data_IF_272096064993
#
_entry.id   IF_272096064993
#
_cell.length_a   1.000
_cell.length_b   1.000
_cell.length_c   1.000
_cell.angle_alpha   90.00
_cell.angle_beta   90.00
_cell.angle_gamma   90.00
#
_symmetry.space_group_name_H-M   'P 1'
#
loop_
_entity.id
_entity.type
_entity.pdbx_description
1 polymer ?
#
# COMPACT_ATOMS: atom_id res chain seq x y z
N UNK A 1 -56.31 -35.72 -32.27
CA UNK A 1 -56.45 -34.52 -31.15
C UNK A 1 -55.66 -35.00 -29.99
N UNK A 2 -54.29 -34.55 -30.22
CA UNK A 2 -53.82 -33.09 -29.25
C UNK A 2 -54.08 -32.84 -27.78
N UNK A 3 -53.31 -32.84 -27.11
CA UNK A 3 -52.08 -31.43 -26.79
C UNK A 3 -51.54 -32.40 -25.69
N UNK A 4 -49.51 -32.69 -26.00
CA UNK A 4 -48.90 -31.77 -25.92
C UNK A 4 -48.14 -31.68 -24.10
N UNK A 5 -46.84 -32.29 -24.00
CA UNK A 5 -45.93 -31.94 -22.87
C UNK A 5 -45.69 -30.82 -22.41
N UNK A 6 -45.86 -30.56 -21.57
CA UNK A 6 -45.44 -29.67 -19.99
C UNK A 6 -44.11 -30.29 -19.11
N UNK A 7 -43.17 -30.82 -19.70
CA UNK A 7 -41.96 -30.76 -18.79
C UNK A 7 -41.58 -29.26 -18.25
N UNK A 8 -42.14 -28.72 -16.93
CA UNK A 8 -41.75 -27.41 -16.59
C UNK A 8 -41.03 -28.19 -15.95
N UNK A 9 -39.22 -27.88 -16.67
CA UNK A 9 -37.83 -27.92 -15.96
C UNK A 9 -37.60 -26.45 -14.89
N UNK A 10 -37.32 -26.95 -13.50
CA UNK A 10 -36.37 -25.83 -13.12
C UNK A 10 -35.87 -24.60 -13.31
N UNK A 11 -36.50 -23.62 -13.13
CA UNK A 11 -35.37 -22.53 -14.20
C UNK A 11 -33.56 -22.60 -13.79
N UNK A 12 -33.09 -22.58 -14.26
CA UNK A 12 -31.39 -22.13 -13.42
C UNK A 12 -31.24 -21.33 -13.04
N UNK A 13 -31.07 -21.45 -11.53
CA UNK A 13 -30.94 -20.13 -10.37
C UNK A 13 -30.06 -19.23 -10.94
N UNK A 14 -30.40 -18.12 -11.32
CA UNK A 14 -30.06 -16.66 -11.78
C UNK A 14 -28.30 -16.67 -10.93
N UNK A 15 -27.52 -16.22 -11.84
CA UNK A 15 -26.93 -15.87 -10.77
C UNK A 15 -26.69 -15.12 -9.92
N UNK A 16 -26.33 -15.27 -7.95
CA UNK A 16 -26.64 -14.58 -7.49
C UNK A 16 -26.12 -13.32 -7.22
N UNK A 17 -26.93 -12.18 -6.56
CA UNK A 17 -26.54 -10.94 -6.66
C UNK A 17 -25.14 -10.67 -6.76
N UNK A 18 -24.25 -10.06 -7.74
CA UNK A 18 -22.74 -10.06 -6.80
C UNK A 18 -23.58 -8.42 -5.92
N UNK A 19 -22.92 -8.41 -4.62
CA UNK A 19 -22.87 -7.28 -3.98
C UNK A 19 -22.36 -5.82 -4.55
N UNK A 20 -23.32 -5.28 -4.85
CA UNK A 20 -24.00 -4.05 -5.30
C UNK A 20 -23.17 -2.77 -4.36
N UNK A 21 -22.13 -3.42 -3.37
CA UNK A 21 -21.41 -1.85 -2.61
C UNK A 21 -20.05 -1.65 -2.89
N UNK A 22 -19.47 -0.65 -2.88
CA UNK A 22 -18.12 -0.69 -2.60
C UNK A 22 -17.60 -1.87 -2.03
N UNK A 23 -16.34 -2.69 -2.96
CA UNK A 23 -15.59 -3.34 -2.28
C UNK A 23 -14.88 -3.39 -0.99
N UNK A 24 -14.88 -3.67 0.01
CA UNK A 24 -14.63 -3.54 1.47
C UNK A 24 -13.09 -3.20 1.30
N UNK A 25 -12.44 -3.98 0.12
CA UNK A 25 -10.91 -3.84 0.46
C UNK A 25 -10.35 -2.36 -0.76
N UNK A 26 -11.36 -2.30 -1.17
CA UNK A 26 -10.66 -1.44 -2.27
C UNK A 26 -11.10 0.15 -1.36
N UNK A 27 -12.39 0.14 -0.15
CA UNK A 27 -12.29 1.43 0.52
C UNK A 27 -11.11 1.42 1.74
N UNK A 28 -10.46 0.32 2.16
CA UNK A 28 -9.84 0.16 2.98
C UNK A 28 -8.48 0.66 2.13
N UNK A 29 -8.20 0.62 0.93
CA UNK A 29 -7.09 0.45 0.11
C UNK A 29 -6.97 2.67 -0.11
N UNK A 30 -8.09 3.02 -0.70
CA UNK A 30 -8.54 4.21 -0.53
C UNK A 30 -8.14 4.90 0.65
N UNK A 31 -8.62 4.82 1.42
CA UNK A 31 -8.36 5.47 2.39
C UNK A 31 -6.64 5.90 3.37
N UNK A 32 -6.07 4.46 2.92
CA UNK A 32 -4.75 4.34 3.28
C UNK A 32 -3.92 5.71 2.09
N UNK A 33 -4.44 5.78 0.85
CA UNK A 33 -4.35 6.80 0.18
C UNK A 33 -4.96 7.84 0.28
N UNK A 34 -5.83 8.33 0.72
CA UNK A 34 -6.17 9.90 0.92
C UNK A 34 -5.16 10.35 2.21
N UNK A 35 -5.17 9.43 3.05
CA UNK A 35 -4.41 9.88 4.14
C UNK A 35 -3.01 10.44 4.16
N UNK A 36 -2.53 9.27 2.89
CA UNK A 36 -1.23 9.55 2.07
C UNK A 36 -1.07 11.14 1.58
N UNK A 37 -2.22 10.89 0.81
CA UNK A 37 -1.93 12.44 0.08
C UNK A 37 -2.49 14.02 1.00
N UNK A 38 -3.46 13.45 2.24
CA UNK A 38 -3.75 14.38 2.84
C UNK A 38 -2.11 15.15 3.64
N UNK A 39 -1.44 13.79 3.97
CA UNK A 39 -0.35 14.10 5.18
C UNK A 39 0.82 15.02 3.81
N UNK A 40 1.11 14.83 2.32
CA UNK A 40 1.98 14.66 1.51
C UNK A 40 1.31 16.45 1.46
N UNK A 41 -0.13 17.17 1.10
CA UNK A 41 -0.14 18.18 0.34
C UNK A 41 -0.37 19.27 1.84
N UNK A 42 -1.15 18.70 2.80
CA UNK A 42 -1.43 19.76 3.51
C UNK A 42 -0.48 19.45 5.17
N UNK A 43 0.43 18.45 5.58
CA UNK A 43 0.91 18.15 6.39
C UNK A 43 0.14 18.15 7.74
N UNK A 44 -1.22 18.29 7.64
CA UNK A 44 -1.79 18.75 8.94
C UNK A 44 -2.83 17.00 9.34
N UNK A 45 -2.54 16.60 10.58
CA UNK A 45 -3.53 15.49 10.64
C UNK A 45 -4.63 15.36 10.52
N UNK A 46 -5.46 14.60 9.70
CA UNK A 46 -6.82 14.25 9.94
C UNK A 46 -7.56 13.39 10.41
N UNK A 47 -7.75 13.58 11.43
CA UNK A 47 -8.24 12.33 12.34
C UNK A 47 -9.13 11.58 12.33
N UNK A 48 -10.12 11.21 11.93
CA UNK A 48 -11.18 10.12 10.77
C UNK A 48 -10.10 9.62 9.91
N UNK A 49 -8.96 9.94 9.12
CA UNK A 49 -8.50 9.42 7.82
C UNK A 49 -6.90 8.81 8.88
N UNK A 50 -6.67 9.16 9.76
CA UNK A 50 -5.96 8.84 11.02
C UNK A 50 -6.21 7.22 11.74
N UNK A 51 -7.78 7.17 12.32
CA UNK A 51 -8.66 6.23 12.71
C UNK A 51 -8.45 5.35 12.03
N UNK A 52 -9.18 5.65 10.85
CA UNK A 52 -9.39 4.22 9.74
C UNK A 52 -8.53 4.09 9.52
N UNK A 53 -7.01 4.50 8.86
CA UNK A 53 -5.91 4.10 8.59
C UNK A 53 -5.88 2.99 9.56
N UNK A 54 -5.42 3.06 10.61
CA UNK A 54 -5.24 2.69 11.88
C UNK A 54 -6.05 1.13 11.93
N UNK A 55 -6.94 1.55 11.71
CA UNK A 55 -7.64 0.36 12.10
C UNK A 55 -7.53 -0.68 10.84
N UNK A 56 -7.34 -0.24 9.79
CA UNK A 56 -7.06 -1.03 8.46
C UNK A 56 -5.59 -1.71 8.85
N UNK A 57 -4.50 -0.84 9.28
CA UNK A 57 -3.13 -1.73 9.45
C UNK A 57 -3.63 -2.94 10.81
N UNK A 58 -4.21 -2.40 12.22
CA UNK A 58 -4.02 -3.47 12.99
C UNK A 58 -4.97 -4.73 12.43
N UNK A 59 -5.91 -4.64 11.73
CA UNK A 59 -6.86 -5.37 10.72
C UNK A 59 -5.82 -6.77 9.56
N UNK A 60 -5.32 -6.13 8.97
CA UNK A 60 -4.45 -6.73 8.37
C UNK A 60 -2.94 -7.22 8.80
N UNK A 61 -2.70 -6.99 10.58
CA UNK A 61 -2.13 -7.47 11.11
C UNK A 61 -0.19 -6.87 10.96
N UNK A 62 -0.32 -5.72 10.05
CA UNK A 62 0.26 -4.79 9.66
C UNK A 62 1.18 -4.12 11.58
N UNK A 63 2.27 -3.49 11.76
CA UNK A 63 2.96 -2.39 12.82
C UNK A 63 2.15 -0.82 12.40
N UNK A 64 1.60 -0.56 13.59
CA UNK A 64 1.12 0.69 13.38
C UNK A 64 1.95 1.81 13.09
N UNK A 65 3.27 1.57 13.75
CA UNK A 65 4.82 2.35 13.31
C UNK A 65 4.83 2.56 11.94
N UNK A 66 4.04 1.76 10.77
CA UNK A 66 4.15 2.00 8.96
C UNK A 66 3.31 3.33 8.62
N UNK A 67 2.28 3.75 9.90
CA UNK A 67 1.72 5.04 9.66
C UNK A 67 2.68 6.54 10.20
N UNK A 68 3.28 6.33 11.28
CA UNK A 68 4.13 6.88 11.78
C UNK A 68 5.29 7.65 10.89
N UNK A 69 4.79 9.21 10.35
CA UNK A 69 5.64 9.57 9.73
C UNK A 69 7.83 9.82 10.32
N UNK A 70 7.29 9.52 11.60
CA UNK A 70 8.00 9.97 12.52
C UNK A 70 9.13 8.42 12.68
N UNK A 71 8.55 7.69 11.76
CA UNK A 71 9.39 6.42 12.11
C UNK A 71 10.43 6.16 10.92
N UNK A 72 11.38 5.53 11.00
CA UNK A 72 12.20 5.15 9.43
C UNK A 72 11.85 4.21 8.93
N UNK A 73 11.93 3.80 7.78
CA UNK A 73 11.69 2.10 7.13
C UNK A 73 12.62 1.00 7.61
N UNK A 74 13.86 1.77 7.57
CA UNK A 74 14.59 1.01 8.77
C UNK A 74 14.26 0.63 10.26
N UNK A 75 14.09 1.71 10.45
CA UNK A 75 13.21 1.31 11.84
C UNK A 75 12.40 0.24 12.85
N UNK A 76 11.71 0.40 11.07
CA UNK A 76 10.50 -0.82 11.18
C UNK A 76 10.90 -1.94 10.86
N UNK A 77 11.74 -2.28 9.95
CA UNK A 77 12.78 -3.71 9.72
C UNK A 77 13.29 -4.15 10.33
N UNK A 78 13.64 -2.55 11.60
CA UNK A 78 14.90 -3.62 12.38
C UNK A 78 14.23 -4.59 13.29
N UNK A 79 12.35 -4.15 13.95
CA UNK A 79 11.68 -4.44 14.62
C UNK A 79 10.79 -5.79 13.93
N UNK A 80 10.36 -5.63 12.67
CA UNK A 80 9.78 -6.45 11.94
C UNK A 80 10.77 -7.03 10.58
N UNK A 81 11.62 -8.05 11.40
CA UNK A 81 12.35 -8.41 9.96
C UNK A 81 11.80 -8.76 8.57
N UNK A 82 10.29 -9.88 9.06
CA UNK A 82 9.76 -10.32 8.16
C UNK A 82 9.59 -9.49 7.27
N UNK A 83 9.03 -7.88 7.30
CA UNK A 83 8.65 -6.84 6.56
C UNK A 83 10.19 -6.60 5.30
N UNK A 84 11.32 -6.85 5.50
CA UNK A 84 11.92 -7.06 4.40
C UNK A 84 11.71 -7.07 2.89
N UNK A 85 11.27 -7.99 3.03
CA UNK A 85 11.22 -8.57 1.95
C UNK A 85 9.99 -8.37 1.12
N UNK A 86 9.28 -7.84 1.47
CA UNK A 86 7.95 -6.85 1.34
C UNK A 86 8.05 -5.88 0.46
N UNK A 87 9.32 -5.23 0.69
CA UNK A 87 9.61 -3.92 0.48
C UNK A 87 10.64 -3.70 -0.92
N UNK A 88 11.03 -5.16 -0.99
CA UNK A 88 11.87 -5.08 -2.34
C UNK A 88 11.22 -5.55 -3.55
N UNK A 89 10.90 -4.94 -4.73
CA UNK A 89 10.02 -4.93 -5.83
C UNK A 89 8.83 -4.64 -5.31
N UNK A 90 8.37 -4.16 -4.61
CA UNK A 90 7.37 -3.76 -4.02
C UNK A 90 5.95 -2.83 -4.83
N UNK A 91 6.80 -1.73 -5.96
CA UNK A 91 5.89 -0.95 -6.81
C UNK A 91 6.46 -1.33 -8.37
N UNK A 92 6.89 -2.92 -8.33
CA UNK A 92 6.80 -3.23 -9.82
C UNK A 92 5.85 -3.86 -9.97
N UNK A 93 5.40 -3.76 -11.58
CA UNK A 93 4.07 -4.99 -11.97
C UNK A 93 4.59 -6.16 -11.69
N UNK A 94 3.48 -6.93 -11.44
CA UNK A 94 2.90 -8.18 -10.68
C UNK A 94 3.17 -8.83 -12.30
N UNK A 95 4.12 -9.67 -12.26
CA UNK A 95 4.09 -10.67 -13.65
C UNK A 95 2.89 -11.75 -14.06
N UNK A 96 2.38 -11.71 -12.33
CA UNK A 96 1.65 -13.24 -12.63
C UNK A 96 -0.07 -12.49 -12.79
N UNK A 97 0.14 -11.13 -12.70
CA UNK A 97 -1.77 -10.42 -12.88
C UNK A 97 -2.50 -11.31 -13.81
N UNK A 98 -2.53 -12.29 -14.35
CA UNK A 98 -3.47 -13.07 -14.87
C UNK A 98 -4.73 -13.50 -14.58
N UNK A 99 -4.89 -13.66 -12.82
CA UNK A 99 -5.69 -13.97 -11.90
C UNK A 99 -6.49 -13.09 -11.35
N UNK A 100 -7.39 -13.18 -10.56
CA UNK A 100 -8.36 -12.40 -9.63
C UNK A 100 -7.06 -12.00 -8.38
N UNK A 101 -6.92 -10.19 -8.67
CA UNK A 101 -5.68 -9.86 -7.61
C UNK A 101 -6.47 -10.28 -6.31
N UNK A 102 -5.39 -10.99 -5.45
CA UNK A 102 -5.76 -10.78 -4.01
C UNK A 102 -5.87 -9.25 -3.48
N UNK A 103 -7.23 -9.02 -2.98
CA UNK A 103 -7.49 -7.60 -2.49
C UNK A 103 -6.77 -7.38 -1.49
N UNK A 104 -6.75 -9.00 -0.41
CA UNK A 104 -6.29 -8.46 0.96
C UNK A 104 -4.63 -8.04 0.80
N UNK A 105 -4.10 -8.65 0.00
CA UNK A 105 -2.52 -8.14 -0.66
C UNK A 105 -2.79 -7.01 -1.33
N UNK A 106 -3.33 -6.56 -2.07
CA UNK A 106 -3.45 -5.06 -2.53
C UNK A 106 -3.51 -4.14 -1.50
N UNK A 107 -4.13 -4.62 -0.80
CA UNK A 107 -4.40 -3.55 0.91
C UNK A 107 -2.54 -3.51 1.86
N UNK A 108 -2.46 -4.58 2.09
CA UNK A 108 -0.84 -4.80 2.14
C UNK A 108 0.02 -4.32 1.55
N UNK A 109 -0.04 -4.27 0.46
CA UNK A 109 1.00 -3.14 -0.10
C UNK A 109 0.33 -2.42 -0.46
N UNK A 110 -0.56 -1.52 -0.42
CA UNK A 110 -1.16 0.10 -0.22
C UNK A 110 -0.43 0.59 1.09
N UNK A 111 -0.61 -0.03 2.44
CA UNK A 111 -0.07 0.28 3.50
C UNK A 111 1.35 0.38 3.13
N UNK A 112 2.78 -0.38 2.71
CA UNK A 112 3.73 -0.31 2.38
C UNK A 112 4.00 0.68 1.63
N UNK A 113 3.46 0.59 0.73
CA UNK A 113 3.83 1.69 -0.29
C UNK A 113 3.56 3.34 0.36
N UNK A 114 2.56 3.87 0.67
CA UNK A 114 2.20 4.71 1.70
C UNK A 114 3.01 4.99 2.48
N UNK A 115 3.93 4.19 3.32
CA UNK A 115 4.77 4.28 3.99
C UNK A 115 6.36 4.77 3.53
N UNK A 116 6.38 3.76 2.49
CA UNK A 116 7.80 4.45 1.71
C UNK A 116 7.86 6.08 1.31
N UNK A 117 6.76 6.08 0.42
CA UNK A 117 6.09 7.31 0.09
C UNK A 117 5.92 8.53 0.84
N UNK A 118 5.52 8.04 2.05
CA UNK A 118 5.23 9.18 3.06
C UNK A 118 6.80 9.70 3.85
N UNK A 119 7.58 8.83 4.13
CA UNK A 119 9.03 9.13 4.28
C UNK A 119 9.58 9.81 3.13
N UNK A 120 9.80 9.75 2.54
CA UNK A 120 10.44 10.14 1.35
C UNK A 120 10.14 11.79 0.59
N UNK A 121 9.26 11.95 0.69
CA UNK A 121 7.97 13.21 -0.20
C UNK A 121 7.78 13.63 1.19
N UNK A 122 7.31 13.39 2.13
CA UNK A 122 6.76 14.39 3.61
C UNK A 122 8.05 14.71 4.01
N UNK A 123 9.45 15.63 3.38
CA UNK A 123 10.59 16.04 4.22
C UNK A 123 10.54 17.23 5.10
N UNK A 124 9.07 17.68 5.14
CA UNK A 124 8.85 18.92 6.10
C UNK A 124 10.18 20.24 5.36
N UNK A 125 9.86 21.85 6.06
CA UNK A 125 10.17 22.63 5.23
C UNK A 125 11.02 23.58 6.71
N UNK A 126 12.50 22.82 6.39
CA UNK A 126 13.35 23.41 7.77
C UNK A 126 14.52 23.30 7.10
N UNK A 127 15.44 23.48 7.78
CA UNK A 127 16.92 23.03 8.09
C UNK A 127 16.89 22.00 8.84
N UNK A 128 17.58 20.73 8.21
CA UNK A 128 17.81 19.24 7.92
C UNK A 128 18.96 19.69 9.07
N UNK A 129 19.00 18.57 10.14
CA UNK A 129 20.33 18.26 10.78
C UNK A 129 21.13 16.63 9.46
N UNK A 130 22.44 16.38 9.59
CA UNK A 130 22.79 15.35 9.00
C UNK A 130 22.70 14.14 9.55
N UNK A 131 22.06 13.92 10.55
CA UNK A 131 21.14 12.42 10.85
C UNK A 131 19.66 12.68 10.23
N UNK A 132 18.85 13.21 10.08
CA UNK A 132 17.60 13.65 9.59
C UNK A 132 18.33 13.38 7.91
N UNK A 133 18.96 14.13 7.64
CA UNK A 133 19.49 13.73 6.15
C UNK A 133 19.78 12.61 5.74
N UNK A 134 20.94 11.88 6.45
CA UNK A 134 20.68 10.18 6.64
C UNK A 134 19.96 9.20 6.79
N UNK A 135 19.01 9.99 7.73
CA UNK A 135 17.55 8.77 7.64
C UNK A 135 16.87 8.90 6.45
N UNK A 136 16.83 10.35 5.86
CA UNK A 136 16.02 10.31 4.80
C UNK A 136 16.97 9.58 3.77
N UNK A 137 18.18 9.93 3.25
CA UNK A 137 19.24 9.00 2.62
C UNK A 137 18.58 6.97 2.70
N UNK A 138 18.36 7.13 3.96
CA UNK A 138 18.38 5.14 3.90
C UNK A 138 17.15 5.12 3.47
N UNK A 139 15.74 5.85 3.69
CA UNK A 139 14.38 6.01 3.43
C UNK A 139 14.45 6.31 1.96
N UNK A 140 15.13 6.94 1.30
CA UNK A 140 15.26 6.93 -0.28
C UNK A 140 15.91 5.91 -0.67
N UNK A 141 16.20 4.87 -0.35
CA UNK A 141 17.49 3.21 -0.29
C UNK A 141 15.87 2.36 -0.74
N UNK A 142 15.19 2.06 0.37
CA UNK A 142 13.82 1.67 0.33
C UNK A 142 12.91 2.09 -1.12
N UNK A 143 12.86 3.09 -1.04
CA UNK A 143 12.20 3.57 -2.86
C UNK A 143 12.99 2.80 -3.93
N UNK A 144 13.95 3.25 -4.09
CA UNK A 144 14.85 2.69 -4.56
C UNK A 144 15.01 1.02 -4.94
N UNK A 145 14.61 0.15 -4.06
CA UNK A 145 14.34 -0.99 -4.12
C UNK A 145 13.03 -1.29 -4.23
N UNK A 146 12.01 -0.98 -3.48
CA UNK A 146 10.48 -0.75 -4.07
C UNK A 146 10.14 -0.93 -5.62
N UNK A 147 11.08 0.07 -6.03
CA UNK A 147 10.71 0.30 -7.74
C UNK A 147 11.34 -0.69 -8.52
N UNK A 148 12.33 -1.92 -7.89
CA UNK A 148 13.34 -2.77 -8.32
C UNK A 148 14.75 -1.77 -8.88
N UNK A 149 15.31 -0.94 -8.26
CA UNK A 149 16.43 -0.26 -8.58
C UNK A 149 17.36 -0.88 -7.97
N UNK A 150 18.63 -0.59 -8.13
CA UNK A 150 19.98 -1.31 -6.99
C UNK A 150 19.51 0.61 -6.21
N UNK A 151 20.08 0.44 -5.04
CA UNK A 151 20.72 1.31 -4.09
C UNK A 151 21.19 2.55 -4.36
N UNK A 152 21.38 3.53 -3.82
CA UNK A 152 21.94 4.59 -4.80
C UNK A 152 21.20 5.19 -6.19
N UNK A 153 20.96 4.38 -6.97
CA UNK A 153 20.13 4.42 -8.40
C UNK A 153 19.88 5.81 -9.16
N UNK A 154 19.10 6.31 -8.04
CA UNK A 154 17.91 7.52 -7.96
C UNK A 154 18.78 8.87 -7.84
N UNK A 155 20.02 8.71 -7.05
CA UNK A 155 20.29 9.80 -6.51
C UNK A 155 21.53 10.52 -7.11
N UNK A 156 21.26 10.37 -8.09
CA UNK A 156 22.46 11.51 -8.88
C UNK A 156 24.11 10.93 -8.76
N UNK A 157 24.19 9.56 -7.97
CA UNK A 157 25.74 9.35 -7.96
C UNK A 157 26.25 8.75 -9.68
N UNK A 158 26.69 9.97 -10.03
CA UNK A 158 27.76 9.57 -11.31
C UNK A 158 28.18 8.05 -11.21
N UNK A 159 27.77 7.11 -12.13
CA UNK A 159 28.08 5.79 -12.43
C UNK A 159 30.03 5.94 -12.16
N UNK A 160 30.45 5.85 -10.86
CA UNK A 160 31.91 4.97 -11.28
C UNK A 160 32.08 4.78 -12.47
N UNK A 161 33.26 5.34 -13.70
CA UNK A 161 33.65 4.86 -14.65
C UNK A 161 34.49 3.44 -14.56
#
# INVERSE_FOLDING_TARGET
>A
MSEDLTGQQPAPAGPDPSPTGPDPYDNRRQVLYWRLLARLFDGEEQPALESASLGVVEDIGLPSALLDPGTSVDSVVQRHPELADEFDGLMTPDDDAAGSRDRAAEVRRAALVSKVLLNVFATGSSTVTAEQLARWQSDAGWLERALGGPPGGLRGGRAAG
#
